data_IF_767509556543
#
_entry.id   IF_767509556543
#
_cell.length_a   1.000
_cell.length_b   1.000
_cell.length_c   1.000
_cell.angle_alpha   90.00
_cell.angle_beta   90.00
_cell.angle_gamma   90.00
#
_symmetry.space_group_name_H-M   'P 1'
#
loop_
_entity.id
_entity.type
_entity.pdbx_description
1 polymer ?
#
# COMPACT_ATOMS: atom_id res chain seq x y z
N UNK A 1 -53.52 17.46 2.77
CA UNK A 1 -53.05 16.82 1.64
C UNK A 1 -51.90 17.27 1.14
N UNK A 2 -50.54 16.54 1.38
CA UNK A 2 -49.30 16.69 1.19
C UNK A 2 -49.22 16.25 -0.70
N UNK A 3 -48.03 17.53 -1.26
CA UNK A 3 -48.41 17.65 -2.38
C UNK A 3 -47.31 16.22 -2.85
N UNK A 4 -47.49 15.36 -4.34
CA UNK A 4 -47.16 14.36 -4.37
C UNK A 4 -46.30 15.18 -5.90
N UNK A 5 -44.89 14.97 -6.14
CA UNK A 5 -44.03 15.38 -7.10
C UNK A 5 -43.18 13.96 -8.04
N UNK A 6 -43.51 13.84 -9.81
CA UNK A 6 -42.66 13.00 -10.22
C UNK A 6 -41.14 13.26 -9.78
N UNK A 7 -40.81 12.09 -9.70
CA UNK A 7 -38.70 11.59 -9.64
C UNK A 7 -38.39 12.63 -10.36
N UNK A 8 -38.97 12.63 -11.49
CA UNK A 8 -37.87 13.07 -12.87
C UNK A 8 -37.92 14.59 -12.55
N UNK A 9 -38.53 15.59 -12.31
CA UNK A 9 -38.84 16.78 -11.31
C UNK A 9 -37.87 17.06 -10.60
N UNK A 10 -37.16 16.19 -9.99
CA UNK A 10 -36.61 16.15 -8.84
C UNK A 10 -35.01 16.08 -9.04
N UNK A 11 -34.50 17.36 -8.80
CA UNK A 11 -32.79 17.44 -9.47
C UNK A 11 -31.80 17.33 -7.88
N UNK A 12 -31.11 16.47 -8.04
CA UNK A 12 -29.61 16.45 -6.90
C UNK A 12 -29.09 17.81 -6.77
N UNK A 13 -28.84 18.41 -6.04
CA UNK A 13 -27.85 19.80 -5.64
C UNK A 13 -26.49 18.96 -5.48
N UNK A 14 -25.87 19.89 -5.44
CA UNK A 14 -24.12 18.96 -5.18
C UNK A 14 -23.25 20.51 -4.69
N UNK A 15 -21.96 20.50 -4.01
CA UNK A 15 -21.80 21.12 -3.77
C UNK A 15 -20.16 21.58 -5.04
N UNK A 16 -19.24 22.52 -5.44
CA UNK A 16 -18.45 22.15 -6.10
C UNK A 16 -17.20 20.97 -5.80
N UNK A 17 -17.05 20.88 -4.58
CA UNK A 17 -15.90 20.02 -4.63
C UNK A 17 -17.03 18.76 -4.46
N UNK A 18 -18.02 18.51 -4.32
CA UNK A 18 -18.97 17.03 -4.76
C UNK A 18 -18.87 16.96 -6.11
N UNK A 19 -19.29 17.53 -6.90
CA UNK A 19 -19.31 17.47 -8.52
C UNK A 19 -17.73 16.93 -8.77
N UNK A 20 -16.43 17.87 -8.32
CA UNK A 20 -14.93 17.44 -8.64
C UNK A 20 -15.30 15.69 -8.52
N UNK A 21 -15.54 14.97 -7.70
CA UNK A 21 -15.39 13.60 -7.54
C UNK A 21 -16.15 13.16 -8.33
N UNK A 22 -17.43 13.79 -8.94
CA UNK A 22 -18.17 13.14 -10.21
C UNK A 22 -17.40 13.45 -11.40
N UNK A 23 -16.46 13.50 -11.62
CA UNK A 23 -15.70 14.50 -12.52
C UNK A 23 -16.04 14.95 -13.34
N UNK A 24 -16.84 16.37 -12.23
CA UNK A 24 -17.57 17.55 -13.50
C UNK A 24 -17.03 19.18 -12.60
N UNK A 25 -16.84 19.85 -13.73
CA UNK A 25 -16.64 21.14 -13.19
C UNK A 25 -18.04 21.58 -12.73
N UNK A 26 -17.83 22.74 -12.04
CA UNK A 26 -19.06 23.75 -12.88
C UNK A 26 -18.40 24.81 -13.47
N UNK A 27 -19.29 25.21 -14.56
CA UNK A 27 -19.56 25.80 -15.79
C UNK A 27 -18.61 27.81 -14.88
N UNK A 28 -17.30 28.31 -15.25
CA UNK A 28 -16.90 29.62 -15.32
C UNK A 28 -18.56 30.69 -15.36
N UNK A 29 -18.18 31.93 -13.96
CA UNK A 29 -19.43 32.45 -14.01
C UNK A 29 -21.24 31.94 -13.98
N UNK A 30 -20.80 30.86 -13.65
CA UNK A 30 -22.41 29.97 -13.01
C UNK A 30 -22.85 30.75 -11.38
N UNK A 31 -23.78 30.85 -11.42
CA UNK A 31 -24.40 31.33 -9.94
C UNK A 31 -24.96 30.00 -9.14
N UNK A 32 -24.86 29.97 -7.77
CA UNK A 32 -25.48 29.07 -7.33
C UNK A 32 -26.60 29.17 -7.02
N UNK A 33 -27.22 27.76 -7.51
CA UNK A 33 -29.11 27.40 -7.63
C UNK A 33 -29.70 27.35 -6.60
N UNK A 34 -28.94 27.49 -5.05
CA UNK A 34 -29.03 27.35 -4.17
C UNK A 34 -28.13 27.70 -2.79
N UNK A 35 -28.37 28.26 -2.23
CA UNK A 35 -27.26 28.56 -1.00
C UNK A 35 -27.61 27.96 0.34
N UNK A 36 -27.14 27.17 0.85
CA UNK A 36 -27.69 26.36 2.27
C UNK A 36 -26.79 26.53 3.54
N UNK A 37 -27.34 26.44 4.63
CA UNK A 37 -26.06 26.70 6.12
C UNK A 37 -25.33 25.23 6.19
N UNK A 38 -24.03 25.34 5.56
CA UNK A 38 -22.98 24.14 5.83
C UNK A 38 -22.65 23.83 7.51
N UNK A 39 -22.05 23.10 7.38
CA UNK A 39 -21.56 22.32 8.94
C UNK A 39 -20.37 22.76 9.08
N UNK A 40 -19.94 23.40 10.16
CA UNK A 40 -19.03 24.07 10.60
C UNK A 40 -17.88 23.04 11.50
N UNK A 41 -16.43 23.55 10.52
CA UNK A 41 -15.60 22.28 11.02
C UNK A 41 -15.27 22.22 12.15
N UNK A 42 -14.86 20.96 12.76
CA UNK A 42 -14.45 20.72 13.93
C UNK A 42 -13.49 21.65 14.66
N UNK A 43 -12.27 22.13 13.95
CA UNK A 43 -11.54 23.17 14.38
C UNK A 43 -12.27 24.79 14.66
N UNK A 44 -12.73 24.90 13.53
CA UNK A 44 -13.43 26.15 14.27
C UNK A 44 -14.54 25.89 15.19
N UNK A 45 -15.64 25.05 15.89
CA UNK A 45 -16.23 24.97 16.42
C UNK A 45 -14.98 24.63 17.99
N UNK A 46 -14.19 24.14 17.84
CA UNK A 46 -12.80 24.24 19.16
C UNK A 46 -12.57 25.58 19.20
N UNK A 47 -12.73 26.65 18.18
CA UNK A 47 -12.39 27.72 18.15
C UNK A 47 -13.65 28.76 18.87
N UNK A 48 -14.73 28.55 18.91
CA UNK A 48 -15.55 29.14 19.41
C UNK A 48 -16.79 29.36 18.11
N UNK A 49 -15.84 28.95 17.29
CA UNK A 49 -17.52 29.60 16.10
C UNK A 49 -18.50 28.84 16.11
N UNK A 50 -19.66 29.60 16.39
CA UNK A 50 -20.78 29.28 16.12
C UNK A 50 -22.06 29.38 15.13
N UNK A 51 -21.48 30.28 14.02
CA UNK A 51 -21.79 30.76 12.80
C UNK A 51 -21.29 29.79 11.78
N UNK A 52 -22.65 29.20 11.19
CA UNK A 52 -22.13 27.95 10.00
C UNK A 52 -21.97 28.87 8.62
N UNK A 53 -20.63 28.36 8.08
CA UNK A 53 -20.81 28.75 6.42
C UNK A 53 -21.82 28.27 5.60
N UNK A 54 -21.90 29.40 4.64
CA UNK A 54 -23.01 29.30 3.53
C UNK A 54 -22.30 27.83 2.53
N UNK A 55 -23.01 27.16 1.98
CA UNK A 55 -22.48 25.97 1.12
C UNK A 55 -23.43 26.82 -0.25
N UNK A 56 -22.57 27.16 -1.17
CA UNK A 56 -23.44 26.63 -2.87
C UNK A 56 -23.48 25.25 -3.07
N UNK A 57 -24.69 25.45 -3.89
CA UNK A 57 -24.94 24.04 -4.38
C UNK A 57 -25.52 24.25 -5.80
N UNK A 58 -25.17 23.49 -6.58
CA UNK A 58 -25.26 23.97 -8.06
C UNK A 58 -25.93 22.21 -8.53
N UNK A 59 -26.56 22.35 -9.52
CA UNK A 59 -27.40 21.63 -10.23
C UNK A 59 -26.59 20.84 -11.46
N UNK A 60 -26.48 19.57 -12.44
CA UNK A 60 -25.71 19.25 -12.93
C UNK A 60 -26.18 19.99 -14.09
N UNK A 61 -26.72 21.08 -14.84
CA UNK A 61 -27.14 21.26 -16.06
C UNK A 61 -26.11 22.44 -15.85
N UNK A 62 -25.80 23.31 -14.57
CA UNK A 62 -24.71 23.97 -14.45
C UNK A 62 -23.34 23.84 -14.09
N UNK A 63 -23.07 22.54 -14.86
CA UNK A 63 -21.61 21.88 -14.57
C UNK A 63 -21.38 20.99 -15.60
N UNK A 64 -20.49 21.02 -16.04
CA UNK A 64 -19.71 20.49 -17.68
C UNK A 64 -18.40 19.41 -17.27
N UNK A 65 -18.56 18.45 -18.06
CA UNK A 65 -17.71 16.97 -17.75
C UNK A 65 -15.58 18.01 -17.24
N UNK A 66 -15.53 17.36 -16.60
CA UNK A 66 -14.07 17.89 -15.99
C UNK A 66 -12.74 17.62 -16.93
N UNK A 67 -12.13 18.41 -17.64
CA UNK A 67 -11.17 18.74 -18.11
C UNK A 67 -9.53 18.73 -17.89
N UNK A 68 -8.94 17.19 -17.67
CA UNK A 68 -7.90 17.31 -16.96
C UNK A 68 -6.83 18.01 -17.75
N UNK A 69 -6.12 18.60 -16.70
CA UNK A 69 -4.63 19.58 -17.03
C UNK A 69 -4.13 18.34 -18.11
N UNK A 70 -3.49 18.92 -18.90
CA UNK A 70 -2.13 18.76 -20.00
C UNK A 70 -0.78 18.31 -18.90
N UNK A 71 0.06 17.36 -18.88
CA UNK A 71 1.30 17.51 -18.56
C UNK A 71 2.19 18.08 -19.66
N UNK A 72 3.36 18.69 -18.90
CA UNK A 72 4.41 19.37 -19.81
C UNK A 72 5.37 19.34 -19.29
N UNK A 73 6.47 19.22 -20.09
CA UNK A 73 8.25 18.64 -19.85
C UNK A 73 8.72 17.87 -18.75
N UNK A 74 7.53 16.93 -18.84
CA UNK A 74 8.05 15.58 -18.71
C UNK A 74 7.24 15.92 -16.84
N UNK A 75 6.77 16.89 -16.78
CA UNK A 75 5.99 17.15 -15.34
C UNK A 75 4.37 16.93 -14.90
N UNK A 76 4.11 16.06 -13.55
CA UNK A 76 2.80 16.10 -13.65
C UNK A 76 1.81 17.39 -12.85
N UNK A 77 1.30 17.65 -13.70
CA UNK A 77 0.25 18.49 -13.01
C UNK A 77 -0.82 18.77 -11.80
N UNK A 78 0.05 19.03 -10.84
CA UNK A 78 -0.26 19.23 -9.46
C UNK A 78 -1.38 20.17 -8.63
N UNK A 79 -2.33 19.47 -8.02
CA UNK A 79 -2.85 20.64 -7.22
C UNK A 79 -2.39 21.47 -6.64
N UNK A 80 -2.77 22.53 -5.56
CA UNK A 80 -2.28 23.18 -4.26
C UNK A 80 -1.36 22.38 -3.29
N UNK A 81 -1.61 21.04 -2.90
CA UNK A 81 -0.78 20.22 -1.96
C UNK A 81 -0.58 19.57 -2.78
N UNK A 82 0.33 19.53 -3.75
CA UNK A 82 1.42 19.21 -5.15
C UNK A 82 0.51 17.16 -5.26
N UNK A 83 -0.50 17.14 -5.07
CA UNK A 83 -0.93 15.79 -5.53
C UNK A 83 -1.82 15.94 -6.66
N UNK A 84 -2.64 15.02 -6.84
CA UNK A 84 -3.45 14.59 -7.79
C UNK A 84 -4.65 13.88 -7.64
N UNK A 85 -5.79 15.08 -8.00
CA UNK A 85 -7.05 14.57 -7.13
C UNK A 85 -7.64 13.60 -7.81
N UNK A 86 -7.89 12.50 -7.81
CA UNK A 86 -8.10 10.89 -8.87
C UNK A 86 -9.12 10.04 -8.36
N UNK A 87 -10.53 10.69 -8.65
CA UNK A 87 -11.65 10.11 -7.80
C UNK A 87 -12.58 8.91 -9.55
N UNK A 88 -12.13 9.78 -10.50
CA UNK A 88 -12.44 8.89 -11.55
C UNK A 88 -11.04 8.76 -12.38
N UNK A 89 -11.23 7.56 -12.67
CA UNK A 89 -10.16 7.09 -14.10
C UNK A 89 -10.12 8.25 -15.50
N UNK A 90 -11.35 9.20 -15.45
CA UNK A 90 -11.35 10.26 -16.82
C UNK A 90 -10.29 11.90 -15.98
N UNK A 91 -9.97 11.76 -14.52
CA UNK A 91 -9.68 13.00 -14.24
C UNK A 91 -7.99 12.58 -14.20
N UNK A 92 -7.15 11.63 -15.15
CA UNK A 92 -5.70 11.36 -15.19
C UNK A 92 -5.63 12.55 -15.87
N UNK A 93 -4.51 13.63 -15.95
CA UNK A 93 -3.82 14.12 -16.60
C UNK A 93 -3.48 13.79 -18.04
N UNK A 94 -3.86 14.67 -18.82
CA UNK A 94 -3.32 14.39 -20.32
C UNK A 94 -2.22 14.01 -20.59
N UNK A 95 -1.47 12.73 -21.15
CA UNK A 95 -0.27 12.44 -20.87
C UNK A 95 0.79 12.27 -20.28
N UNK A 96 0.02 11.53 -18.96
CA UNK A 96 0.43 10.78 -17.78
C UNK A 96 -0.42 9.59 -17.61
N UNK A 97 -0.05 8.29 -16.35
CA UNK A 97 -0.48 6.96 -16.24
C UNK A 97 -0.16 6.55 -15.07
N UNK A 98 -1.43 6.09 -14.66
CA UNK A 98 -1.87 5.89 -12.88
C UNK A 98 -1.26 4.25 -12.54
N UNK A 99 -0.21 4.70 -11.55
CA UNK A 99 0.68 3.46 -11.49
C UNK A 99 -0.09 2.96 -10.15
N UNK A 100 -0.68 1.97 -9.87
CA UNK A 100 -0.97 1.31 -8.38
C UNK A 100 0.19 0.19 -8.23
N UNK A 101 1.18 0.15 -7.86
CA UNK A 101 2.66 -0.23 -7.33
C UNK A 101 3.23 -0.07 -6.04
N UNK A 102 3.51 -1.14 -5.50
CA UNK A 102 4.00 -0.91 -3.94
C UNK A 102 5.08 -0.32 -3.97
N UNK A 103 5.30 0.67 -3.18
CA UNK A 103 6.81 1.81 -2.96
C UNK A 103 7.02 2.47 -4.43
N UNK A 104 6.21 2.42 -5.46
CA UNK A 104 6.29 3.47 -6.23
C UNK A 104 7.12 4.45 -6.68
N UNK A 105 6.12 5.66 -5.46
CA UNK A 105 6.89 6.73 -5.00
C UNK A 105 8.31 6.72 -4.68
N UNK A 106 8.58 5.42 -4.13
CA UNK A 106 10.18 5.58 -4.01
C UNK A 106 11.10 5.45 -5.20
N UNK A 107 10.51 4.77 -5.72
CA UNK A 107 11.22 3.96 -6.91
C UNK A 107 11.22 5.23 -7.77
N UNK A 108 10.59 6.30 -7.92
CA UNK A 108 10.30 7.66 -8.67
C UNK A 108 11.41 8.67 -8.10
N UNK A 109 11.12 8.42 -6.57
CA UNK A 109 12.71 8.98 -6.13
C UNK A 109 13.98 8.73 -6.21
N UNK A 110 14.21 7.30 -6.46
CA UNK A 110 15.44 6.61 -6.69
C UNK A 110 16.22 7.23 -8.28
N UNK A 111 15.05 7.08 -9.24
CA UNK A 111 15.32 7.01 -10.84
C UNK A 111 15.26 8.64 -11.46
N UNK A 112 14.95 9.59 -10.40
CA UNK A 112 14.72 10.83 -10.22
C UNK A 112 13.36 11.60 -11.53
N UNK A 113 12.66 10.24 -11.21
CA UNK A 113 11.13 10.66 -12.19
C UNK A 113 10.40 11.59 -11.46
N UNK A 114 10.01 12.57 -11.92
CA UNK A 114 8.58 13.42 -11.81
C UNK A 114 7.10 12.81 -11.10
N UNK A 115 6.71 12.94 -9.88
CA UNK A 115 5.31 11.94 -9.97
C UNK A 115 4.69 12.60 -8.86
N UNK A 116 3.13 12.44 -9.17
CA UNK A 116 2.30 13.10 -7.83
C UNK A 116 1.76 11.95 -7.36
N UNK A 117 0.93 12.17 -5.57
CA UNK A 117 1.00 10.91 -5.54
C UNK A 117 -0.73 11.32 -5.67
N UNK A 118 -1.59 10.09 -6.01
CA UNK A 118 -2.97 10.46 -6.69
C UNK A 118 -3.59 9.72 -5.42
N UNK A 119 -4.59 10.55 -5.14
CA UNK A 119 -6.09 10.91 -4.56
C UNK A 119 -7.22 10.25 -4.62
N UNK A 120 -7.38 9.11 -4.28
CA UNK A 120 -8.18 8.85 -4.54
C UNK A 120 -9.90 9.08 -4.03
N UNK A 121 -9.41 9.00 -2.68
CA UNK A 121 -10.68 9.33 -1.88
C UNK A 121 -10.12 9.87 -0.29
N UNK A 122 -11.07 10.28 0.35
CA UNK A 122 -10.87 10.20 1.52
C UNK A 122 -11.24 8.98 2.65
N UNK A 123 -10.64 8.83 3.38
CA UNK A 123 -11.48 8.10 4.25
C UNK A 123 -11.28 8.77 6.07
N UNK A 124 -12.77 8.01 6.45
CA UNK A 124 -13.04 8.91 7.81
C UNK A 124 -12.66 8.26 9.15
N UNK A 125 -11.62 7.56 9.27
CA UNK A 125 -11.26 6.96 10.56
C UNK A 125 -10.87 7.69 11.87
N UNK A 126 -11.34 7.54 12.76
CA UNK A 126 -10.90 8.36 14.22
C UNK A 126 -11.84 9.76 13.86
N UNK A 127 -10.96 10.49 14.68
CA UNK A 127 -11.33 12.17 14.49
C UNK A 127 -11.18 13.23 13.17
N UNK A 128 -10.72 12.41 12.67
CA UNK A 128 -10.51 13.23 11.17
C UNK A 128 -10.64 12.21 9.86
N UNK A 129 -10.52 13.39 9.17
CA UNK A 129 -10.67 12.62 6.78
C UNK A 129 -8.87 13.10 6.27
N UNK A 130 -8.79 11.60 6.04
CA UNK A 130 -7.25 11.86 5.67
C UNK A 130 -7.21 11.07 4.09
N UNK A 131 -6.74 11.72 3.63
CA UNK A 131 -6.61 11.07 2.02
C UNK A 131 -6.17 10.06 2.00
N UNK A 132 -6.80 9.31 0.83
CA UNK A 132 -6.60 7.94 0.80
C UNK A 132 -5.45 7.88 -0.50
N UNK A 133 -4.52 7.27 -0.15
CA UNK A 133 -3.10 7.46 -1.83
C UNK A 133 -3.46 6.25 -2.48
N UNK A 134 -4.05 6.40 -3.58
CA UNK A 134 -4.02 5.14 -4.43
C UNK A 134 -3.02 5.19 -5.40
N UNK A 135 -1.73 5.39 -5.15
CA UNK A 135 -0.73 4.87 -5.85
C UNK A 135 -0.45 6.65 -6.30
N UNK A 136 0.96 6.50 -7.89
CA UNK A 136 1.11 7.32 -8.04
C UNK A 136 0.79 7.59 -9.45
N UNK A 137 0.56 8.98 -10.00
CA UNK A 137 0.58 9.61 -11.24
C UNK A 137 2.18 9.72 -11.77
N UNK A 138 2.66 9.45 -12.86
CA UNK A 138 3.81 9.92 -13.69
C UNK A 138 3.69 10.58 -15.82
N UNK A 139 4.12 11.04 -15.94
CA UNK A 139 3.89 11.06 -17.11
C UNK A 139 4.55 9.52 -18.06
N UNK A 140 3.83 9.62 -19.06
CA UNK A 140 3.38 8.38 -19.92
C UNK A 140 5.17 7.90 -20.26
N UNK A 141 6.13 8.82 -20.56
CA UNK A 141 7.20 8.56 -21.01
C UNK A 141 8.38 7.83 -20.49
N UNK A 142 7.93 8.11 -18.78
CA UNK A 142 8.95 7.46 -18.00
C UNK A 142 8.11 5.94 -17.36
N UNK A 143 7.61 6.00 -18.09
CA UNK A 143 6.72 4.60 -17.38
C UNK A 143 7.37 3.05 -17.81
N UNK A 144 8.04 3.05 -18.81
CA UNK A 144 8.42 1.46 -19.33
C UNK A 144 9.91 1.84 -17.85
N UNK A 145 10.63 2.56 -17.65
CA UNK A 145 11.70 2.42 -16.84
C UNK A 145 10.98 2.37 -15.84
N UNK A 146 10.32 3.05 -15.24
CA UNK A 146 9.46 2.50 -13.44
C UNK A 146 9.27 0.99 -13.67
N UNK A 147 8.03 0.89 -14.22
CA UNK A 147 8.08 -1.03 -14.58
C UNK A 147 8.94 -2.00 -14.58
N UNK A 148 10.08 -1.44 -15.17
CA UNK A 148 11.34 -2.32 -14.97
C UNK A 148 11.96 -2.24 -13.80
N UNK A 149 12.13 -1.13 -13.34
CA UNK A 149 12.58 -0.66 -11.39
C UNK A 149 11.48 -1.60 -10.57
N UNK A 150 10.65 -1.93 -11.03
CA UNK A 150 9.67 -2.28 -10.30
C UNK A 150 9.66 -3.95 -10.51
N UNK A 151 10.14 -4.57 -11.38
CA UNK A 151 10.26 -5.74 -11.67
C UNK A 151 11.23 -6.25 -10.73
N UNK A 152 13.10 -5.25 -10.89
CA UNK A 152 13.52 -5.62 -10.45
C UNK A 152 13.70 -5.54 -9.05
N UNK A 153 12.90 -4.54 -8.81
CA UNK A 153 12.59 -4.36 -7.01
C UNK A 153 11.51 -5.95 -5.94
N UNK A 154 10.95 -6.30 -7.21
CA UNK A 154 10.12 -7.40 -6.74
C UNK A 154 11.17 -8.33 -6.76
N UNK A 155 12.03 -8.70 -7.52
CA UNK A 155 13.02 -9.77 -7.76
C UNK A 155 13.57 -9.74 -6.62
N UNK A 156 14.49 -8.85 -6.09
CA UNK A 156 15.46 -8.60 -4.91
C UNK A 156 14.80 -9.05 -4.08
N UNK A 157 13.22 -8.44 -3.61
CA UNK A 157 12.75 -8.77 -2.20
C UNK A 157 12.33 -9.98 -2.36
N UNK A 158 11.98 -10.93 -3.15
CA UNK A 158 11.67 -12.38 -3.40
C UNK A 158 12.86 -13.35 -2.84
N UNK A 159 14.21 -12.53 -4.18
CA UNK A 159 15.37 -13.38 -3.10
C UNK A 159 15.64 -13.03 -1.49
N UNK A 160 15.16 -12.21 -1.20
CA UNK A 160 16.06 -11.83 0.49
C UNK A 160 14.75 -12.39 1.21
N UNK A 161 13.68 -13.02 0.62
CA UNK A 161 13.01 -13.43 1.60
C UNK A 161 13.08 -14.83 1.36
N UNK A 162 13.83 -15.19 0.11
CA UNK A 162 14.03 -16.90 0.40
C UNK A 162 15.37 -16.87 1.42
N UNK A 163 16.01 -16.11 0.98
CA UNK A 163 17.62 -16.07 2.19
C UNK A 163 17.21 -16.02 3.77
N UNK A 164 16.02 -15.35 3.72
CA UNK A 164 15.20 -15.03 5.25
C UNK A 164 15.09 -16.69 5.46
N UNK A 165 14.15 -16.80 4.95
CA UNK A 165 13.73 -18.33 5.35
C UNK A 165 14.38 -19.56 5.51
N UNK A 166 15.64 -19.48 4.53
CA UNK A 166 16.53 -20.41 4.83
C UNK A 166 17.34 -20.46 5.81
N UNK A 167 17.83 -18.78 6.05
CA UNK A 167 18.19 -19.19 7.22
C UNK A 167 17.43 -19.34 8.46
N UNK A 168 16.74 -18.96 8.43
CA UNK A 168 15.58 -19.41 9.87
C UNK A 168 15.20 -20.65 9.75
N UNK A 169 15.24 -22.19 8.28
CA UNK A 169 15.28 -23.12 8.77
C UNK A 169 16.24 -23.67 9.34
N UNK A 170 17.87 -23.17 8.44
CA UNK A 170 18.79 -23.29 8.97
C UNK A 170 19.14 -23.31 10.87
N UNK A 171 18.64 -22.36 11.14
CA UNK A 171 18.64 -21.55 12.63
C UNK A 171 18.17 -22.61 13.64
N UNK A 172 16.82 -23.24 12.52
CA UNK A 172 16.03 -23.99 13.90
C UNK A 172 16.76 -25.71 13.79
N UNK A 173 16.98 -26.21 12.78
CA UNK A 173 18.20 -27.10 12.88
C UNK A 173 18.70 -27.39 13.31
N UNK A 174 19.77 -26.19 13.77
CA UNK A 174 21.15 -25.90 14.45
C UNK A 174 20.44 -26.29 15.81
N UNK A 175 19.24 -25.77 16.46
CA UNK A 175 18.67 -25.45 17.85
C UNK A 175 17.90 -26.78 17.72
N UNK A 176 17.80 -27.56 17.00
CA UNK A 176 17.05 -29.31 17.59
C UNK A 176 18.46 -30.07 17.69
N UNK A 177 19.52 -30.04 16.79
CA UNK A 177 20.57 -30.82 16.36
C UNK A 177 21.46 -30.64 18.07
N UNK A 178 21.56 -29.44 18.65
CA UNK A 178 22.50 -28.87 19.97
C UNK A 178 21.20 -29.28 21.23
N UNK A 179 19.79 -29.57 20.72
CA UNK A 179 19.43 -29.75 21.99
C UNK A 179 19.24 -31.40 22.02
N UNK A 180 19.44 -32.58 21.05
CA UNK A 180 19.14 -33.59 20.91
C UNK A 180 20.85 -33.94 21.57
N UNK A 181 21.90 -33.55 21.05
CA UNK A 181 23.52 -33.64 21.81
C UNK A 181 23.52 -33.54 23.22
N UNK A 182 22.51 -31.92 23.72
CA UNK A 182 22.48 -31.90 24.92
C UNK A 182 21.65 -32.90 26.28
N UNK A 183 20.32 -33.20 25.38
CA UNK A 183 19.69 -34.33 25.90
C UNK A 183 20.59 -35.74 25.66
N UNK A 184 21.13 -36.27 25.08
CA UNK A 184 22.17 -37.24 24.70
C UNK A 184 23.01 -37.35 26.16
N UNK A 185 24.03 -35.92 25.95
CA UNK A 185 24.91 -36.03 26.95
C UNK A 185 24.25 -35.87 28.69
N UNK A 186 23.40 -35.72 28.81
CA UNK A 186 22.63 -35.09 29.81
C UNK A 186 22.29 -36.72 30.63
N UNK A 187 21.77 -37.50 29.11
CA UNK A 187 21.72 -38.76 29.76
C UNK A 187 22.54 -39.65 30.09
N UNK A 188 24.12 -39.56 29.46
CA UNK A 188 24.30 -40.15 29.85
C UNK A 188 25.41 -39.96 31.10
N UNK A 189 25.37 -38.53 31.60
CA UNK A 189 25.81 -37.87 33.00
C UNK A 189 24.99 -38.79 34.30
N UNK A 190 23.65 -38.67 34.06
CA UNK A 190 22.71 -38.86 34.62
C UNK A 190 22.46 -40.46 34.86
N UNK A 191 22.53 -41.48 33.63
CA UNK A 191 23.08 -42.66 33.86
C UNK A 191 24.02 -43.50 34.83
N UNK A 192 25.02 -42.75 34.86
CA UNK A 192 26.36 -43.10 35.37
C UNK A 192 26.10 -42.68 37.11
N UNK A 193 24.87 -41.78 37.47
CA UNK A 193 24.70 -41.51 38.66
C UNK A 193 23.83 -42.22 39.66
N UNK A 194 23.04 -42.41 39.18
CA UNK A 194 21.93 -43.36 39.00
C UNK A 194 21.89 -45.00 38.77
N UNK A 195 23.05 -46.17 39.90
CA UNK A 195 22.42 -47.25 39.43
C UNK A 195 21.75 -47.78 39.26
N UNK A 196 20.40 -47.78 38.75
CA UNK A 196 19.01 -48.45 38.39
C UNK A 196 19.03 -48.24 36.96
N UNK A 197 18.83 -49.66 36.72
CA UNK A 197 18.44 -49.64 35.45
C UNK A 197 17.30 -48.85 34.87
N UNK A 198 16.94 -48.04 34.36
CA UNK A 198 16.04 -47.76 33.28
C UNK A 198 15.54 -48.93 32.16
N UNK A 199 14.22 -49.51 32.60
CA UNK A 199 14.09 -50.50 31.22
C UNK A 199 13.98 -49.13 29.93
N UNK A 200 14.91 -50.18 28.78
CA UNK A 200 15.23 -49.69 27.71
C UNK A 200 13.52 -49.92 26.66
N UNK A 201 12.86 -48.48 26.62
CA UNK A 201 11.92 -48.58 25.66
C UNK A 201 12.68 -49.04 24.35
N UNK A 202 13.14 -50.23 23.73
CA UNK A 202 13.58 -50.55 22.59
C UNK A 202 12.76 -50.11 21.68
N UNK A 203 12.85 -49.18 20.64
CA UNK A 203 12.17 -49.00 19.45
C UNK A 203 13.06 -48.41 18.52
N UNK A 204 13.70 -47.28 18.55
CA UNK A 204 14.68 -46.62 17.35
C UNK A 204 16.13 -46.79 17.63
N UNK A 205 16.60 -47.09 17.06
CA UNK A 205 18.10 -47.37 17.08
C UNK A 205 18.81 -46.11 15.50
N UNK A 206 19.67 -45.49 15.97
CA UNK A 206 19.70 -44.54 15.17
C UNK A 206 20.69 -45.10 14.00
N UNK A 207 20.79 -44.96 12.00
CA UNK A 207 21.48 -45.37 11.29
C UNK A 207 22.60 -44.93 11.98
N UNK A 208 23.44 -45.52 11.74
CA UNK A 208 25.14 -45.08 11.89
C UNK A 208 25.98 -45.01 10.65
N UNK A 209 25.75 -43.42 10.37
CA UNK A 209 26.41 -42.81 8.77
C UNK A 209 27.48 -44.03 8.20
N UNK A 210 27.28 -44.57 7.61
CA UNK A 210 29.16 -44.77 7.47
C UNK A 210 29.78 -43.91 7.34
N UNK A 211 31.23 -44.15 7.74
CA UNK A 211 32.20 -43.78 7.93
C UNK A 211 32.86 -43.66 6.21
N UNK A 212 32.89 -42.28 6.18
CA UNK A 212 34.04 -42.34 4.89
C UNK A 212 35.37 -43.06 4.87
N UNK A 213 35.32 -44.22 4.08
CA UNK A 213 37.28 -44.04 4.34
C UNK A 213 37.92 -43.42 3.39
N UNK A 214 38.98 -42.52 4.18
CA UNK A 214 39.49 -41.58 3.49
C UNK A 214 40.46 -42.36 2.66
N UNK A 215 40.37 -42.70 1.50
CA UNK A 215 41.43 -43.06 0.13
C UNK A 215 42.41 -42.12 0.16
N UNK A 216 43.03 -41.76 0.99
CA UNK A 216 44.27 -40.60 0.10
C UNK A 216 45.64 -41.60 0.69
N UNK A 217 46.14 -42.22 -0.41
CA UNK A 217 47.60 -42.88 -0.33
C UNK A 217 48.32 -42.64 -1.92
N UNK A 218 48.88 -41.96 -2.00
CA UNK A 218 49.96 -42.68 -2.86
C UNK A 218 50.39 -43.11 -4.22
N UNK A 219 49.96 -42.67 -5.37
CA UNK A 219 51.00 -42.68 -6.40
C UNK A 219 51.64 -41.84 -7.32
N UNK A 220 52.55 -41.09 -6.73
CA UNK A 220 54.07 -40.30 -7.48
C UNK A 220 54.67 -41.39 -8.03
N UNK A 221 54.55 -41.84 -9.84
CA UNK A 221 55.45 -41.98 -10.61
C UNK A 221 54.93 -41.60 -12.19
#
# INVERSE_FOLDING_TARGET
>A
EEPIYSRDNIHILRSKQTWLKEARQVNPDEEPYKLVEGRIKNLDRKMGVTTRPQLELFGEWQTSEYVPPLAKDGIVPCNEYGNVDLFKPEMIPNGCVHIVEPNAARLCKKLGINYAEAIIGFDAHGSGSHPVIGGIVICKEFEPALRDAVEQQKQITLEKEIKKKDERIYKNWRKLIRGLIIKQNLARKYADMDGTQMATDAKYQWPVLPKEDNKNDENSM
#
